data_IF_316150469773
#
_entry.id   IF_316150469773
#
_cell.length_a   1.000
_cell.length_b   1.000
_cell.length_c   1.000
_cell.angle_alpha   90.00
_cell.angle_beta   90.00
_cell.angle_gamma   90.00
#
_symmetry.space_group_name_H-M   'P 1'
#
loop_
_entity.id
_entity.type
_entity.pdbx_description
1 polymer ?
#
# COMPACT_ATOMS: atom_id res chain seq x y z
N UNK A 1 21.48 1.77 11.83
CA UNK A 1 21.98 1.14 11.16
C UNK A 1 20.99 0.22 10.27
N UNK A 2 19.84 -0.85 10.86
CA UNK A 2 18.92 -1.37 10.30
C UNK A 2 17.76 -0.86 9.20
N UNK A 3 17.47 0.09 10.19
CA UNK A 3 16.42 1.37 9.37
C UNK A 3 16.70 2.28 7.67
N UNK A 4 18.17 2.35 7.97
CA UNK A 4 18.46 3.42 6.64
C UNK A 4 18.49 2.45 5.24
N UNK A 5 18.94 0.99 6.36
CA UNK A 5 19.08 -0.16 5.10
C UNK A 5 17.62 -0.72 4.32
N UNK A 6 16.96 -0.76 5.40
CA UNK A 6 15.43 -0.94 5.08
C UNK A 6 15.22 -0.26 3.74
N UNK A 7 15.00 1.15 4.16
CA UNK A 7 14.77 2.36 3.53
C UNK A 7 15.58 2.53 2.08
N UNK A 8 16.94 2.19 2.05
CA UNK A 8 17.82 2.31 0.93
C UNK A 8 17.29 0.39 0.25
N UNK A 9 16.92 -0.57 0.48
CA UNK A 9 16.17 -1.91 -0.68
C UNK A 9 15.26 -1.34 -0.77
N UNK A 10 13.99 -0.49 0.20
CA UNK A 10 13.07 0.02 -0.83
C UNK A 10 12.84 0.68 -1.98
N UNK A 11 14.08 1.38 -1.79
CA UNK A 11 14.31 2.93 -2.62
C UNK A 11 15.02 2.31 -3.91
N UNK A 12 16.02 1.31 -4.06
CA UNK A 12 16.81 0.05 -4.73
C UNK A 12 15.83 -0.50 -5.56
N UNK A 13 14.56 -1.16 -4.82
CA UNK A 13 13.64 -1.77 -5.58
C UNK A 13 13.08 -1.18 -6.68
N UNK A 14 12.59 0.16 -6.28
CA UNK A 14 12.17 1.23 -6.73
C UNK A 14 13.26 1.79 -8.60
N UNK A 15 14.29 1.74 -8.08
CA UNK A 15 14.98 2.45 -9.03
C UNK A 15 15.32 1.60 -10.38
N UNK A 16 15.69 0.51 -9.46
CA UNK A 16 16.42 -1.02 -10.44
C UNK A 16 15.39 -1.38 -10.95
N UNK A 17 13.80 -1.36 -11.04
CA UNK A 17 12.93 -2.12 -10.71
C UNK A 17 11.89 -1.41 -11.42
N UNK A 18 12.23 -0.08 -12.22
CA UNK A 18 11.40 0.80 -12.94
C UNK A 18 11.91 1.48 -14.20
N UNK A 19 11.84 1.14 -14.67
CA UNK A 19 12.01 1.62 -16.48
C UNK A 19 10.82 2.09 -16.67
N UNK A 20 10.69 3.75 -16.60
CA UNK A 20 10.19 4.49 -16.45
C UNK A 20 9.09 4.41 -17.70
N UNK A 21 10.29 4.77 -18.88
CA UNK A 21 9.81 4.78 -20.58
C UNK A 21 9.48 3.43 -20.23
N UNK A 22 9.30 2.24 -20.48
CA UNK A 22 8.72 0.73 -20.26
C UNK A 22 7.17 1.52 -19.91
N UNK A 23 7.16 1.61 -18.62
CA UNK A 23 5.86 1.93 -17.67
C UNK A 23 5.04 2.97 -18.14
N UNK A 24 5.16 3.70 -19.09
CA UNK A 24 4.69 4.83 -19.86
C UNK A 24 4.06 4.18 -21.10
N UNK A 25 5.12 3.31 -21.76
CA UNK A 25 4.45 2.65 -22.89
C UNK A 25 3.53 1.50 -22.47
N UNK A 26 3.47 0.88 -21.25
CA UNK A 26 2.59 -0.10 -20.73
C UNK A 26 1.28 0.48 -20.63
N UNK A 27 1.29 1.79 -19.85
CA UNK A 27 0.15 2.80 -19.37
C UNK A 27 -0.60 2.95 -20.69
N UNK A 28 0.56 3.74 -21.63
CA UNK A 28 -0.95 3.97 -22.87
C UNK A 28 -1.36 2.80 -23.41
N UNK A 29 -0.68 2.02 -23.99
CA UNK A 29 -1.32 0.32 -24.03
C UNK A 29 -2.76 -0.07 -23.59
N UNK A 30 -2.08 0.00 -22.37
CA UNK A 30 -3.83 -0.28 -21.57
C UNK A 30 -4.63 0.65 -21.43
N UNK A 31 -4.32 1.89 -21.42
CA UNK A 31 -5.22 3.09 -21.62
C UNK A 31 -6.01 3.03 -23.00
N UNK A 32 -5.35 2.80 -24.25
CA UNK A 32 -5.75 3.00 -25.61
C UNK A 32 -6.83 1.61 -25.73
N UNK A 33 -6.50 0.78 -25.70
CA UNK A 33 -7.29 -0.82 -25.66
C UNK A 33 -8.57 -0.66 -23.96
N UNK A 34 -8.25 -0.13 -23.44
CA UNK A 34 -9.28 0.40 -22.08
C UNK A 34 -9.63 -1.11 -21.85
N UNK A 35 -8.59 -2.17 -21.72
CA UNK A 35 -8.44 -3.49 -21.28
C UNK A 35 -6.68 -4.08 -20.96
N UNK A 36 -6.25 -4.55 -20.46
CA UNK A 36 -5.04 -5.44 -20.05
C UNK A 36 -5.19 -7.05 -20.45
N UNK A 37 -3.96 -7.16 -21.23
CA UNK A 37 -3.85 -8.61 -21.43
C UNK A 37 -3.91 -8.63 -20.08
N UNK A 38 -3.40 -10.84 -19.69
CA UNK A 38 -2.89 -11.07 -19.01
C UNK A 38 -1.28 -10.98 -18.62
N UNK A 39 -0.57 -10.97 -19.66
CA UNK A 39 0.66 -10.26 -19.73
C UNK A 39 1.10 -8.55 -18.74
N UNK A 40 0.49 -7.88 -19.68
CA UNK A 40 0.33 -6.78 -19.08
C UNK A 40 -0.42 -6.20 -17.80
N UNK A 41 -1.35 -7.23 -17.10
CA UNK A 41 -1.86 -7.10 -15.96
C UNK A 41 -0.81 -7.49 -14.72
N UNK A 42 -0.14 -8.41 -15.30
CA UNK A 42 1.36 -8.91 -14.52
C UNK A 42 2.67 -8.15 -14.03
N UNK A 43 2.82 -7.50 -15.37
CA UNK A 43 3.78 -6.35 -15.51
C UNK A 43 3.27 -5.30 -14.38
N UNK A 44 2.08 -4.58 -15.29
CA UNK A 44 1.42 -3.83 -14.39
C UNK A 44 1.07 -3.78 -12.72
N UNK A 45 1.17 -5.21 -12.45
CA UNK A 45 0.75 -5.46 -10.88
C UNK A 45 2.26 -5.23 -9.83
N UNK A 46 3.20 -5.81 -10.78
CA UNK A 46 4.58 -5.54 -10.74
C UNK A 46 4.90 -4.21 -10.34
N UNK A 47 5.08 -3.27 -11.16
CA UNK A 47 5.43 -1.63 -11.33
C UNK A 47 4.73 -1.05 -10.10
N UNK A 48 3.18 -1.37 -9.69
CA UNK A 48 2.51 -0.66 -8.64
C UNK A 48 3.03 -1.15 -7.39
N UNK A 49 3.51 -2.65 -7.51
CA UNK A 49 3.98 -2.95 -6.11
C UNK A 49 5.30 -1.97 -5.72
N UNK A 50 6.30 -2.09 -6.60
CA UNK A 50 6.91 -1.22 -6.33
C UNK A 50 6.74 0.25 -5.67
N UNK A 51 6.52 0.94 -6.34
CA UNK A 51 5.69 2.09 -6.10
C UNK A 51 5.06 2.23 -4.68
N UNK A 52 4.06 1.28 -3.97
CA UNK A 52 3.97 0.75 -3.24
C UNK A 52 4.59 0.57 -2.06
N UNK A 53 5.39 0.02 -2.19
CA UNK A 53 6.94 -0.84 -1.21
C UNK A 53 7.59 0.68 -0.80
N UNK A 54 8.14 1.64 -1.81
CA UNK A 54 8.73 2.93 -1.63
C UNK A 54 7.15 3.65 -0.59
N UNK A 55 6.62 3.61 -0.91
CA UNK A 55 5.69 4.44 -0.07
C UNK A 55 5.74 3.88 1.36
N UNK A 56 5.58 2.69 1.48
CA UNK A 56 5.23 2.10 2.72
C UNK A 56 7.37 2.51 3.38
N UNK A 57 7.49 2.57 2.54
CA UNK A 57 9.10 2.85 3.40
C UNK A 57 9.26 4.49 3.93
N UNK A 58 9.04 5.04 3.41
CA UNK A 58 8.69 6.23 3.78
C UNK A 58 8.02 6.54 4.62
N UNK A 59 6.34 6.17 4.93
CA UNK A 59 6.06 5.65 6.17
C UNK A 59 6.16 4.80 7.33
N UNK A 60 7.37 4.15 6.99
CA UNK A 60 8.45 3.36 8.18
C UNK A 60 9.30 4.53 8.88
N UNK A 61 10.09 4.52 7.56
CA UNK A 61 11.59 5.01 8.02
C UNK A 61 11.88 6.15 7.89
N UNK A 62 11.30 7.50 7.04
CA UNK A 62 11.39 8.58 6.88
C UNK A 62 10.82 9.41 8.45
N UNK A 63 11.93 10.06 8.42
CA UNK A 63 11.63 11.39 9.84
C UNK A 63 10.13 11.79 9.81
N UNK A 64 9.36 11.74 9.31
CA UNK A 64 8.26 12.68 9.37
C UNK A 64 7.20 11.50 9.43
N UNK A 65 7.38 9.90 8.84
CA UNK A 65 6.70 9.17 9.47
C UNK A 65 5.31 8.92 7.80
N UNK A 66 6.12 10.13 6.98
CA UNK A 66 5.11 10.22 5.78
C UNK A 66 5.46 9.94 4.48
N UNK A 67 4.81 10.10 3.32
CA UNK A 67 5.33 9.80 2.11
C UNK A 67 4.56 11.19 1.21
N UNK A 68 6.02 11.26 -0.03
CA UNK A 68 5.32 12.62 -0.56
C UNK A 68 4.27 12.14 -1.34
N UNK A 69 3.81 13.71 -1.44
CA UNK A 69 2.03 13.71 -2.36
C UNK A 69 2.45 13.53 -3.52
N UNK A 70 3.73 13.52 -4.29
CA UNK A 70 3.89 12.78 -5.74
C UNK A 70 3.96 11.52 -5.48
N UNK A 71 5.13 10.74 -4.30
CA UNK A 71 4.69 9.53 -4.56
C UNK A 71 2.87 8.64 -4.75
N UNK A 72 2.19 9.42 -3.35
CA UNK A 72 0.77 9.04 -3.19
C UNK A 72 0.11 9.17 -3.94
N UNK A 73 0.22 10.50 -5.26
CA UNK A 73 -0.63 10.29 -5.99
C UNK A 73 -0.33 9.43 -7.22
N UNK A 74 0.98 9.35 -7.64
CA UNK A 74 1.15 7.95 -8.53
C UNK A 74 0.42 6.94 -7.91
N UNK A 75 0.87 6.46 -6.35
CA UNK A 75 0.66 5.31 -6.02
C UNK A 75 -1.10 4.92 -5.88
N UNK A 76 -1.82 6.27 -5.76
CA UNK A 76 -3.14 5.62 -5.87
C UNK A 76 -3.73 5.83 -7.08
N UNK A 77 -3.25 6.93 -8.26
CA UNK A 77 -3.52 6.43 -9.44
C UNK A 77 -3.24 5.43 -10.07
N UNK A 78 -2.24 4.73 -9.72
CA UNK A 78 -1.83 3.15 -10.46
C UNK A 78 -2.90 2.17 -9.67
N UNK A 79 -3.47 2.49 -8.14
CA UNK A 79 -4.57 1.84 -8.29
C UNK A 79 -6.17 1.91 -8.92
N UNK A 80 -6.63 3.11 -8.95
CA UNK A 80 -7.40 3.35 -9.80
C UNK A 80 -7.44 2.83 -11.39
N UNK A 81 -6.63 3.17 -11.47
CA UNK A 81 -5.96 2.43 -13.07
C UNK A 81 -6.33 1.17 -13.49
N UNK A 82 -5.55 0.56 -12.47
CA UNK A 82 -5.81 -1.11 -12.07
C UNK A 82 -7.60 -1.42 -11.84
N UNK A 83 -7.65 -1.00 -11.31
CA UNK A 83 -9.37 -1.35 -10.80
C UNK A 83 -10.41 -0.96 -12.17
N UNK A 84 -9.63 0.05 -12.68
CA UNK A 84 -10.59 0.49 -13.87
C UNK A 84 -10.51 -0.67 -15.46
N UNK A 85 -9.27 -0.92 -15.40
CA UNK A 85 -9.28 -1.78 -16.33
C UNK A 85 -9.21 -3.63 -16.07
N UNK A 86 -9.27 -3.70 -14.70
CA UNK A 86 -9.45 -5.05 -14.40
C UNK A 86 -11.25 -5.49 -14.76
N UNK A 87 -12.09 -4.15 -14.56
CA UNK A 87 -13.42 -3.95 -14.47
C UNK A 87 -14.28 -3.90 -15.88
N UNK A 88 -13.39 -3.53 -16.84
CA UNK A 88 -13.99 -3.07 -18.41
C UNK A 88 -14.63 -1.83 -18.19
N UNK A 89 -13.84 -1.01 -17.29
CA UNK A 89 -14.68 0.13 -17.44
C UNK A 89 -13.98 1.31 -18.18
N UNK A 90 -14.10 1.25 -19.75
CA UNK A 90 -13.09 1.34 -20.68
C UNK A 90 -12.68 3.07 -20.72
N UNK A 91 -13.55 4.10 -20.82
CA UNK A 91 -13.60 5.64 -20.79
C UNK A 91 -12.85 5.53 -18.92
N UNK A 92 -12.84 5.00 -18.32
CA UNK A 92 -12.22 5.41 -16.98
C UNK A 92 -11.00 5.32 -16.79
N UNK A 93 -10.65 3.83 -17.61
CA UNK A 93 -9.12 3.34 -18.05
C UNK A 93 -8.67 4.32 -18.57
N UNK A 94 -9.05 5.27 -19.66
CA UNK A 94 -8.33 5.59 -20.60
C UNK A 94 -7.81 6.57 -20.16
N UNK A 95 -8.78 7.53 -19.34
CA UNK A 95 -8.55 8.94 -18.77
C UNK A 95 -7.82 8.96 -17.32
N UNK A 96 -8.04 8.09 -16.38
CA UNK A 96 -7.19 7.41 -15.62
C UNK A 96 -5.82 7.17 -16.14
N UNK A 97 -5.22 6.65 -17.37
CA UNK A 97 -4.34 5.99 -18.43
C UNK A 97 -3.64 7.41 -18.60
N UNK A 98 -4.16 8.49 -19.09
CA UNK A 98 -3.75 9.62 -19.29
C UNK A 98 -2.80 10.40 -18.62
N UNK A 99 -3.48 10.27 -17.11
CA UNK A 99 -3.04 11.11 -15.77
C UNK A 99 -2.20 10.27 -15.22
N UNK A 100 -2.70 9.07 -15.53
CA UNK A 100 -0.99 8.55 -14.69
C UNK A 100 0.06 8.45 -15.60
N UNK A 101 -0.06 8.33 -17.05
CA UNK A 101 1.02 8.73 -18.45
C UNK A 101 1.68 9.86 -18.40
N UNK A 102 0.89 10.94 -17.78
CA UNK A 102 1.71 12.52 -17.46
C UNK A 102 2.27 12.66 -16.35
N UNK A 103 1.75 11.88 -15.02
CA UNK A 103 2.72 11.63 -13.94
C UNK A 103 3.68 10.78 -14.10
N UNK A 104 4.04 9.61 -14.91
CA UNK A 104 5.28 9.65 -15.14
C UNK A 104 6.03 9.72 -16.04
N UNK A 105 6.04 11.06 -16.19
CA UNK A 105 6.97 12.22 -16.98
C UNK A 105 8.42 12.34 -16.52
N UNK A 106 8.80 11.96 -17.33
CA UNK A 106 10.44 12.10 -16.08
C UNK A 106 10.84 13.07 -16.04
N UNK A 107 10.37 14.23 -15.76
CA UNK A 107 10.85 15.97 -14.69
C UNK A 107 10.19 15.60 -13.76
N UNK A 108 8.70 14.71 -13.49
CA UNK A 108 7.93 14.58 -12.54
C UNK A 108 8.49 13.46 -12.09
N UNK A 109 9.01 12.67 -12.37
CA UNK A 109 10.07 11.56 -12.11
C UNK A 109 11.16 12.11 -11.24
N UNK A 110 11.85 12.55 -11.83
CA UNK A 110 13.43 13.16 -11.68
C UNK A 110 12.93 13.81 -9.83
N UNK A 111 11.60 15.15 -9.93
CA UNK A 111 11.64 15.53 -8.53
C UNK A 111 11.29 14.95 -7.87
N UNK A 112 10.66 13.73 -8.10
CA UNK A 112 10.15 12.64 -7.01
C UNK A 112 11.58 11.73 -6.44
N UNK A 113 12.01 11.61 -7.74
CA UNK A 113 13.70 10.95 -7.25
C UNK A 113 14.49 11.75 -6.17
N UNK A 114 15.04 12.85 -6.50
CA UNK A 114 15.61 13.99 -5.76
C UNK A 114 15.19 13.81 -4.54
N UNK A 115 13.36 14.07 -4.30
CA UNK A 115 12.87 14.19 -2.56
C UNK A 115 13.04 12.96 -1.76
N UNK A 116 13.09 11.37 -2.59
CA UNK A 116 13.25 10.35 -2.05
C UNK A 116 15.15 10.29 -2.00
N UNK A 117 15.66 10.94 -2.29
CA UNK A 117 17.41 10.49 -1.81
C UNK A 117 17.82 10.99 -0.95
N UNK A 118 16.89 12.93 -0.49
CA UNK A 118 16.94 13.41 0.27
C UNK A 118 16.56 13.48 1.62
N UNK A 119 15.57 12.58 1.59
CA UNK A 119 14.59 11.90 2.80
C UNK A 119 15.40 11.62 3.76
N UNK A 120 14.75 12.77 4.72
CA UNK A 120 15.83 12.09 6.23
C UNK A 120 15.29 11.08 6.88
N UNK A 121 16.21 10.57 7.42
CA UNK A 121 15.62 9.08 8.22
C UNK A 121 15.26 9.25 9.73
N UNK A 122 14.36 8.33 9.87
CA UNK A 122 14.14 7.90 11.42
C UNK A 122 15.42 7.60 12.29
N UNK A 123 15.20 8.41 13.46
CA UNK A 123 16.10 7.66 14.54
C UNK A 123 15.08 6.52 15.39
N UNK A 124 15.89 5.87 15.72
CA UNK A 124 15.19 4.26 16.35
C UNK A 124 14.34 4.93 17.58
N UNK A 125 14.48 6.48 17.85
CA UNK A 125 13.10 6.43 18.87
C UNK A 125 11.83 7.14 18.55
N UNK A 126 12.50 7.85 17.46
CA UNK A 126 11.22 8.84 16.32
C UNK A 126 10.53 6.98 15.89
N UNK A 127 11.01 6.03 15.29
CA UNK A 127 10.19 5.06 15.09
C UNK A 127 9.57 4.01 15.86
N UNK A 128 10.10 4.29 16.92
CA UNK A 128 9.29 2.81 18.30
C UNK A 128 7.79 3.71 18.85
N UNK A 129 7.92 5.10 19.10
CA UNK A 129 7.35 6.24 18.89
C UNK A 129 5.94 5.52 18.26
N UNK A 130 6.59 5.82 16.51
CA UNK A 130 5.19 5.51 15.43
C UNK A 130 4.85 4.46 15.68
N UNK A 131 5.72 3.43 15.79
CA UNK A 131 5.30 2.21 16.34
C UNK A 131 4.31 2.04 17.31
N UNK A 132 4.35 2.36 18.20
CA UNK A 132 3.69 2.54 19.72
C UNK A 132 2.07 3.12 19.12
N UNK A 133 2.08 4.32 18.60
CA UNK A 133 0.98 4.80 18.23
C UNK A 133 0.35 4.26 17.06
N UNK A 134 0.66 3.82 16.12
CA UNK A 134 -0.11 2.58 15.65
C UNK A 134 -0.90 1.47 16.11
N UNK A 135 0.25 1.13 17.30
CA UNK A 135 -0.04 -0.50 17.91
C UNK A 135 -1.54 0.26 19.08
N UNK A 136 -1.28 1.47 19.71
CA UNK A 136 -2.30 1.97 19.96
C UNK A 136 -3.40 2.50 19.63
N UNK A 137 -3.88 2.44 18.30
CA UNK A 137 -4.84 2.66 17.40
C UNK A 137 -5.17 1.51 17.19
N UNK A 138 -4.59 0.32 16.41
CA UNK A 138 -4.36 -0.82 16.22
C UNK A 138 -5.34 -1.79 17.83
N UNK A 139 -4.94 -1.72 19.04
CA UNK A 139 -5.54 -1.88 20.06
C UNK A 139 -7.06 -1.59 20.60
N UNK A 140 -7.03 -0.34 20.32
CA UNK A 140 -8.47 0.55 20.46
C UNK A 140 -9.25 -0.08 19.29
N UNK A 141 -9.23 0.08 18.11
CA UNK A 141 -9.79 0.16 17.08
C UNK A 141 -10.49 -1.70 17.19
N UNK A 142 -9.71 -2.59 17.39
CA UNK A 142 -9.48 -4.62 18.09
C UNK A 142 -9.69 -4.49 18.86
N UNK A 143 -10.98 -3.80 19.75
CA UNK A 143 -11.54 -4.01 20.77
C UNK A 143 -13.07 -5.05 20.78
N UNK A 144 -13.15 -6.22 21.35
CA UNK A 144 -14.19 -7.32 21.25
C UNK A 144 -15.07 -6.32 21.22
N UNK A 145 -16.58 -6.89 19.77
CA UNK A 145 -17.49 -6.24 19.53
C UNK A 145 -17.50 -4.74 18.90
N UNK A 146 -16.23 -4.52 18.52
CA UNK A 146 -16.13 -2.96 17.84
C UNK A 146 -16.79 -3.27 16.79
N UNK A 147 -17.72 -1.61 16.49
CA UNK A 147 -18.69 -1.72 15.06
C UNK A 147 -17.38 -0.72 14.26
N UNK A 148 -17.04 -0.86 13.15
CA UNK A 148 -16.26 -0.06 11.96
C UNK A 148 -17.05 0.79 10.94
N UNK A 149 -17.22 1.89 10.15
CA UNK A 149 -16.90 2.01 8.78
C UNK A 149 -16.18 1.29 7.95
N UNK A 150 -16.71 1.29 6.81
CA UNK A 150 -15.57 0.31 5.81
C UNK A 150 -14.34 1.60 5.63
N UNK A 151 -14.85 2.47 5.73
CA UNK A 151 -13.67 3.39 6.45
C UNK A 151 -12.45 3.22 7.04
N UNK A 152 -12.66 3.08 8.07
CA UNK A 152 -12.28 2.67 9.25
C UNK A 152 -11.39 1.62 9.09
N UNK A 153 -12.14 0.48 8.90
CA UNK A 153 -11.74 -0.90 8.26
C UNK A 153 -10.75 -0.55 7.08
N UNK A 154 -10.86 0.66 6.35
CA UNK A 154 -9.78 0.44 5.26
C UNK A 154 -8.59 0.66 5.60
N UNK A 155 -8.60 1.98 6.65
CA UNK A 155 -7.37 2.68 7.58
C UNK A 155 -6.83 1.85 8.62
N UNK A 156 -7.34 0.51 9.14
CA UNK A 156 -6.99 -0.43 10.08
C UNK A 156 -6.20 -1.10 9.09
N UNK A 157 -6.66 -1.99 7.89
CA UNK A 157 -5.05 -2.55 6.81
C UNK A 157 -4.26 -1.98 6.41
N UNK A 158 -4.32 -0.33 5.72
CA UNK A 158 -3.48 0.43 6.30
C UNK A 158 -1.90 -0.01 6.77
N UNK A 159 -2.57 -0.11 8.08
CA UNK A 159 -1.42 0.05 9.19
C UNK A 159 -0.66 -1.66 9.09
N UNK A 160 -1.65 -2.38 8.90
CA UNK A 160 -1.24 -3.53 8.66
C UNK A 160 -0.48 -4.28 7.73
N UNK A 161 -0.94 -3.32 6.36
CA UNK A 161 -0.62 -3.54 5.15
C UNK A 161 1.22 -2.58 5.44
N UNK A 162 1.24 -1.66 5.83
CA UNK A 162 2.75 -1.42 6.79
C UNK A 162 3.77 -2.12 7.55
N UNK A 163 2.72 -2.78 8.34
CA UNK A 163 3.76 -3.43 9.13
C UNK A 163 4.32 -4.97 8.59
N UNK A 164 3.22 -5.48 7.25
CA UNK A 164 3.62 -6.33 6.09
C UNK A 164 5.15 -5.88 5.87
N UNK A 165 4.65 -4.77 5.05
CA UNK A 165 6.07 -4.22 4.59
C UNK A 165 7.24 -4.05 5.60
N UNK A 166 7.20 -3.20 6.19
CA UNK A 166 8.04 -3.64 7.72
C UNK A 166 9.41 -4.96 7.74
N UNK A 167 8.20 -6.24 8.15
CA UNK A 167 8.83 -6.64 8.38
C UNK A 167 8.76 -7.73 6.96
N UNK A 168 8.62 -7.70 5.92
CA UNK A 168 9.00 -8.30 4.64
C UNK A 168 10.42 -7.65 3.98
N UNK A 169 10.80 -6.71 4.80
CA UNK A 169 12.23 -5.61 4.48
C UNK A 169 13.13 -6.31 5.39
N UNK A 170 12.86 -6.21 6.46
CA UNK A 170 13.98 -7.10 7.28
C UNK A 170 14.43 -8.21 7.14
N UNK A 171 13.35 -9.34 7.22
CA UNK A 171 13.18 -10.48 6.44
C UNK A 171 13.88 -10.40 5.43
N UNK A 172 13.90 -9.79 4.37
CA UNK A 172 15.21 -9.82 3.21
C UNK A 172 16.67 -9.27 3.53
N UNK A 173 16.70 -8.12 4.78
CA UNK A 173 17.87 -8.39 5.38
C UNK A 173 18.76 -9.11 5.91
N UNK A 174 17.84 -9.75 6.90
CA UNK A 174 18.26 -11.23 7.81
C UNK A 174 17.12 -12.08 7.78
N UNK A 175 17.68 -13.05 7.49
CA UNK A 175 16.97 -14.15 7.63
C UNK A 175 16.15 -14.24 9.48
N UNK A 176 15.57 -14.83 9.75
CA UNK A 176 15.34 -14.85 10.75
C UNK A 176 14.17 -16.10 11.02
N UNK A 177 13.47 -17.04 11.66
CA UNK A 177 12.68 -17.70 12.07
C UNK A 177 11.60 -16.63 12.47
N UNK A 178 11.49 -15.72 13.41
CA UNK A 178 10.66 -14.93 14.15
C UNK A 178 9.98 -14.31 13.12
N UNK A 179 10.87 -13.33 11.81
CA UNK A 179 10.64 -12.51 11.21
C UNK A 179 9.87 -13.88 10.00
N UNK A 180 10.14 -14.82 9.88
CA UNK A 180 9.31 -15.82 8.85
C UNK A 180 8.09 -16.15 9.81
N UNK A 181 7.85 -16.14 10.91
CA UNK A 181 6.60 -16.15 11.92
C UNK A 181 5.69 -14.74 11.82
N UNK A 182 6.44 -13.98 11.93
CA UNK A 182 5.38 -12.50 12.02
C UNK A 182 5.22 -12.56 10.26
N UNK A 183 5.48 -12.55 9.66
CA UNK A 183 5.62 -12.61 7.99
C UNK A 183 4.34 -13.12 8.09
N UNK A 184 4.43 -14.46 8.22
CA UNK A 184 3.42 -15.71 7.94
C UNK A 184 1.87 -15.31 8.67
N UNK A 185 1.67 -14.50 9.89
CA UNK A 185 1.29 -13.94 10.73
C UNK A 185 0.49 -13.25 10.39
N UNK A 186 0.60 -11.87 9.79
CA UNK A 186 0.93 -10.38 9.02
C UNK A 186 0.12 -10.97 7.63
N UNK A 187 0.59 -12.12 7.37
CA UNK A 187 -0.11 -12.15 5.48
C UNK A 187 -1.49 -13.05 6.25
N UNK A 188 -1.41 -13.33 7.25
CA UNK A 188 -3.01 -14.41 7.30
C UNK A 188 -4.03 -13.37 8.20
N UNK A 189 -3.37 -12.03 8.62
CA UNK A 189 -4.47 -11.28 9.21
C UNK A 189 -4.68 -10.27 7.45
N UNK A 190 -3.67 -9.76 6.93
CA UNK A 190 -4.32 -9.29 5.92
C UNK A 190 -4.75 -10.06 4.33
N UNK A 191 -4.46 -11.60 4.11
CA UNK A 191 -5.52 -12.37 3.94
C UNK A 191 -7.12 -12.65 4.17
N UNK A 192 -7.51 -12.24 5.33
CA UNK A 192 -8.87 -12.20 6.00
C UNK A 192 -9.19 -10.59 5.66
N UNK A 193 -8.51 -9.53 6.01
CA UNK A 193 -9.14 -8.35 5.82
C UNK A 193 -9.29 -7.58 4.55
N UNK A 194 -8.51 -8.67 3.72
CA UNK A 194 -8.90 -8.53 2.17
C UNK A 194 -9.78 -8.50 1.52
N UNK A 195 -10.15 -10.21 2.02
CA UNK A 195 -11.60 -10.80 1.67
C UNK A 195 -12.68 -10.01 1.71
N UNK A 196 -12.99 -9.66 3.44
CA UNK A 196 -13.72 -8.38 4.06
C UNK A 196 -13.96 -7.14 3.24
N UNK A 197 -12.34 -6.65 3.16
CA UNK A 197 -12.84 -4.95 2.64
C UNK A 197 -13.32 -5.51 0.88
N UNK A 198 -13.02 -6.55 0.10
CA UNK A 198 -13.15 -6.84 -1.45
C UNK A 198 -15.36 -6.73 -1.36
N UNK A 199 -16.02 -7.74 -0.24
CA UNK A 199 -16.76 -7.68 0.17
C UNK A 199 -17.39 -5.91 0.12
N UNK A 200 -17.25 -5.17 0.88
CA UNK A 200 -17.21 -4.52 1.73
C UNK A 200 -17.19 -2.88 0.21
N UNK A 201 -16.38 -3.07 -0.78
CA UNK A 201 -16.36 -2.82 -2.25
C UNK A 201 -17.65 -3.26 -2.72
N UNK A 202 -17.68 -4.58 -3.01
CA UNK A 202 -18.53 -4.71 -3.84
C UNK A 202 -19.80 -4.32 -3.39
N UNK A 203 -20.87 -3.98 -1.74
CA UNK A 203 -21.77 -3.09 -1.28
C UNK A 203 -21.60 -2.19 -1.79
N UNK A 204 -20.80 -1.64 -1.55
CA UNK A 204 -20.41 0.18 -1.89
C UNK A 204 -21.32 0.07 -3.62
N UNK A 205 -20.31 -0.72 -4.39
CA UNK A 205 -20.63 -0.42 -5.73
C UNK A 205 -22.76 -0.92 -6.20
N UNK A 206 -22.45 -1.95 -5.54
CA UNK A 206 -24.22 -2.17 -5.30
C UNK A 206 -25.23 -0.87 -4.41
N UNK A 207 -24.77 0.51 -4.40
CA UNK A 207 -25.53 1.29 -3.43
C UNK A 207 -25.87 0.26 -1.79
N UNK A 208 -25.24 -0.61 -1.53
CA UNK A 208 -25.85 -1.45 -0.32
C UNK A 208 -25.26 -1.04 1.12
N UNK A 209 -24.20 -0.02 0.74
CA UNK A 209 -23.49 0.67 1.89
C UNK A 209 -23.30 1.76 1.62
N UNK A 210 -23.39 2.55 2.59
CA UNK A 210 -22.49 4.09 2.28
C UNK A 210 -21.18 4.05 3.39
N UNK A 211 -20.21 4.03 2.41
CA UNK A 211 -18.91 3.57 2.91
C UNK A 211 -17.99 4.33 4.03
N UNK A 212 -18.64 5.45 4.39
CA UNK A 212 -18.39 6.22 5.23
C UNK A 212 -18.90 6.70 6.63
N UNK A 213 -20.08 5.81 6.49
CA UNK A 213 -21.44 6.31 7.21
C UNK A 213 -21.96 5.02 8.74
N UNK A 214 -21.80 3.71 6.91
CA UNK A 214 -22.36 2.74 7.81
C UNK A 214 -21.73 1.83 8.71
N UNK A 215 -22.27 1.89 10.04
CA UNK A 215 -20.80 0.72 10.73
C UNK A 215 -21.43 -0.99 10.75
N UNK A 216 -20.43 -1.67 10.72
CA UNK A 216 -20.77 -2.58 10.96
C UNK A 216 -19.67 -3.63 11.90
N UNK A 217 -20.38 -4.66 12.49
CA UNK A 217 -19.76 -5.25 13.57
C UNK A 217 -18.34 -6.02 12.46
N UNK A 218 -17.08 -5.56 13.45
CA UNK A 218 -16.06 -6.09 12.80
C UNK A 218 -15.35 -7.46 13.20
N UNK A 219 -14.95 -8.62 12.48
CA UNK A 219 -14.63 -9.51 12.47
C UNK A 219 -14.27 -10.40 13.43
N UNK A 220 -15.06 -10.84 14.49
CA UNK A 220 -13.92 -11.58 15.56
C UNK A 220 -12.49 -12.41 15.18
N UNK A 221 -12.54 -13.41 14.44
CA UNK A 221 -11.01 -13.45 14.14
C UNK A 221 -10.17 -12.33 13.67
N UNK A 222 -10.86 -11.33 12.88
CA UNK A 222 -9.45 -10.31 12.79
C UNK A 222 -9.38 -9.71 13.75
N UNK A 223 -10.19 -9.16 14.89
CA UNK A 223 -10.11 -8.33 15.86
C UNK A 223 -8.91 -9.20 16.72
N UNK A 224 -9.14 -10.68 17.33
CA UNK A 224 -8.18 -10.84 18.02
C UNK A 224 -7.20 -11.29 17.60
N UNK A 225 -6.64 -11.84 16.27
CA UNK A 225 -5.21 -11.42 15.74
C UNK A 225 -4.53 -10.16 15.61
N UNK A 226 -5.52 -8.57 15.85
CA UNK A 226 -4.69 -8.03 16.09
C UNK A 226 -4.22 -7.39 17.05
N UNK A 227 -5.09 -7.64 18.09
CA UNK A 227 -4.89 -7.27 19.57
C UNK A 227 -3.73 -8.92 20.08
N UNK A 228 -3.62 -9.45 19.93
CA UNK A 228 -2.17 -10.90 19.81
C UNK A 228 -1.38 -10.24 19.10
N UNK A 229 -0.91 -9.38 17.94
CA UNK A 229 0.09 -8.32 17.58
C UNK A 229 0.53 -7.31 18.25
N UNK A 230 -0.25 -6.62 19.10
CA UNK A 230 -0.03 -5.76 20.19
C UNK A 230 0.25 -5.66 21.59
N UNK A 231 -0.63 -6.31 21.59
CA UNK A 231 -0.50 -6.64 22.96
C UNK A 231 0.50 -7.79 23.63
#
# INVERSE_FOLDING_TARGET
>A
MELADCYRLAWQLLVTGVDIPATRRLVAAIAGKGSATAEQTVQFKFMRARFKKMRFACANYSEQHAYPESLDSITRLMGRFQDAFKNGQRYRTLWLGIRLWCRLRDGFFAGLHDTLIEAKLSTVESFQRYIAVENQHLAETSREDAFLTARQFHDLRKIISRRIALSDTRRALSSSPEYDALSLFLATINGLMGKMHDDLVVKKIQNKLVYEQELFKFPDEISTRIRALVM
#
